data_IF_310897007103
#
_entry.id   IF_310897007103
#
_cell.length_a   1.000
_cell.length_b   1.000
_cell.length_c   1.000
_cell.angle_alpha   90.00
_cell.angle_beta   90.00
_cell.angle_gamma   90.00
#
_symmetry.space_group_name_H-M   'P 1'
#
loop_
_entity.id
_entity.type
_entity.pdbx_description
1 polymer ?
#
# COMPACT_ATOMS: atom_id res chain seq x y z
N UNK A 1 0.69 11.60 17.46
CA UNK A 1 -0.09 10.16 16.76
C UNK A 1 1.02 10.24 15.03
N UNK A 2 1.84 9.30 14.81
CA UNK A 2 2.53 8.97 13.85
C UNK A 2 1.70 9.14 12.49
N UNK A 3 1.61 10.25 11.90
CA UNK A 3 0.93 9.87 10.73
C UNK A 3 0.87 8.72 9.03
N UNK A 4 2.29 8.66 9.25
CA UNK A 4 3.15 7.48 8.43
C UNK A 4 3.54 6.70 8.97
N UNK A 5 3.55 5.17 8.77
CA UNK A 5 4.68 4.01 9.85
C UNK A 5 5.37 3.44 8.44
N UNK A 6 6.58 3.09 8.88
CA UNK A 6 7.04 2.67 7.60
C UNK A 6 6.89 0.83 7.80
N UNK A 7 6.28 0.64 6.71
CA UNK A 7 6.04 -1.59 7.06
C UNK A 7 7.32 -1.97 6.45
N UNK A 8 7.68 -1.74 5.23
CA UNK A 8 8.44 -2.61 4.90
C UNK A 8 9.34 -2.01 3.52
N UNK A 9 10.35 -2.09 2.93
CA UNK A 9 10.75 -1.96 1.69
C UNK A 9 12.20 -2.67 1.49
N UNK A 10 12.45 -2.26 -0.31
CA UNK A 10 13.59 -2.67 -0.87
C UNK A 10 14.10 -2.00 -1.89
N UNK A 11 14.68 -1.85 -2.59
CA UNK A 11 15.67 -1.21 -3.24
C UNK A 11 15.17 -0.20 -3.90
N UNK A 12 13.78 -0.15 -4.76
CA UNK A 12 13.24 0.35 -5.41
C UNK A 12 11.65 0.55 -5.22
N UNK A 13 11.56 -0.04 -3.97
CA UNK A 13 9.76 0.13 -3.22
C UNK A 13 9.59 0.16 -1.96
N UNK A 14 9.10 0.49 -1.19
CA UNK A 14 8.55 0.96 0.01
C UNK A 14 6.86 0.88 -0.16
N UNK A 15 6.70 0.60 1.17
CA UNK A 15 4.96 0.44 1.98
C UNK A 15 5.06 0.97 3.09
N UNK A 16 4.14 1.87 2.98
CA UNK A 16 3.80 2.73 4.21
C UNK A 16 2.50 2.62 4.71
N UNK A 17 1.95 2.41 6.09
CA UNK A 17 0.73 2.46 6.26
C UNK A 17 0.51 4.41 6.77
N UNK A 18 -0.76 4.85 6.32
CA UNK A 18 -1.33 6.09 6.78
C UNK A 18 -2.18 6.33 7.01
N UNK A 19 -1.90 7.30 7.86
CA UNK A 19 -3.37 8.15 8.69
C UNK A 19 -4.53 8.09 8.25
N UNK A 20 -5.44 8.44 8.89
CA UNK A 20 -6.31 9.21 7.58
C UNK A 20 -7.71 8.55 8.12
N UNK A 21 -8.78 8.83 7.27
CA UNK A 21 -10.32 8.60 7.65
C UNK A 21 -10.01 7.06 7.62
N UNK A 22 -10.71 6.44 9.17
CA UNK A 22 -11.25 5.33 9.06
C UNK A 22 -12.61 4.92 8.69
N UNK A 23 -12.73 4.06 7.57
CA UNK A 23 -14.09 3.67 7.52
C UNK A 23 -13.99 2.21 7.88
N UNK A 24 -15.05 1.72 8.58
CA UNK A 24 -15.13 0.46 8.47
C UNK A 24 -16.26 -0.30 7.63
N UNK A 25 -15.62 -1.57 7.22
CA UNK A 25 -16.24 -2.08 6.47
C UNK A 25 -17.46 -2.78 6.76
N UNK A 26 -18.45 -2.76 5.94
CA UNK A 26 -20.01 -3.41 6.34
C UNK A 26 -20.62 -3.35 4.70
N UNK A 27 -21.31 -4.50 5.04
CA UNK A 27 -21.83 -5.10 3.54
C UNK A 27 -22.50 -3.92 2.67
N UNK A 28 -22.87 -2.64 3.27
CA UNK A 28 -23.90 -1.86 2.52
C UNK A 28 -22.79 -0.58 1.98
N UNK A 29 -21.62 -0.46 2.79
CA UNK A 29 -21.00 0.62 2.40
C UNK A 29 -19.59 -0.01 1.64
N UNK A 30 -19.55 -1.12 0.92
CA UNK A 30 -18.12 -1.28 -0.02
C UNK A 30 -17.62 -0.10 -0.41
N UNK A 31 -18.10 0.59 -1.45
CA UNK A 31 -17.73 1.34 -2.41
C UNK A 31 -17.20 2.84 -1.19
N UNK A 32 -17.38 3.00 -0.61
CA UNK A 32 -17.43 4.33 0.33
C UNK A 32 -16.08 3.46 0.84
N UNK A 33 -16.07 2.40 1.58
CA UNK A 33 -14.72 1.81 1.97
C UNK A 33 -13.59 1.91 0.91
N UNK A 34 -13.58 1.52 -0.11
CA UNK A 34 -12.59 1.05 -1.14
C UNK A 34 -12.42 2.28 -1.83
N UNK A 35 -13.30 3.62 -2.32
CA UNK A 35 -13.06 5.01 -2.17
C UNK A 35 -11.98 5.71 -0.76
N UNK A 36 -12.34 5.12 0.16
CA UNK A 36 -11.16 5.51 1.25
C UNK A 36 -10.10 5.32 1.09
N UNK A 37 -9.94 4.11 1.05
CA UNK A 37 -8.76 3.54 0.82
C UNK A 37 -7.97 4.59 -0.32
N UNK A 38 -8.21 4.88 -1.09
CA UNK A 38 -7.27 5.37 -2.14
C UNK A 38 -7.44 7.42 -1.70
N UNK A 39 -7.50 7.70 -0.18
CA UNK A 39 -7.42 8.22 0.36
C UNK A 39 -6.03 9.31 0.61
N UNK A 40 -4.91 8.45 -0.12
CA UNK A 40 -3.53 8.72 -0.35
C UNK A 40 -3.20 9.63 0.91
N UNK A 41 -2.53 10.68 0.88
CA UNK A 41 -1.51 11.88 1.77
C UNK A 41 -3.01 12.58 2.30
N UNK A 42 -3.95 12.98 2.10
CA UNK A 42 -4.98 13.98 1.95
C UNK A 42 -5.10 14.97 3.79
N UNK A 43 -5.18 13.48 4.60
CA UNK A 43 -4.83 14.00 5.99
C UNK A 43 -4.07 13.55 6.96
N UNK A 44 -2.89 13.60 6.29
CA UNK A 44 -1.41 13.68 6.97
C UNK A 44 -0.39 14.98 6.18
N UNK A 45 -1.25 15.26 5.23
CA UNK A 45 -0.34 16.74 4.73
C UNK A 45 -0.74 18.27 5.95
N UNK A 46 0.44 18.77 6.57
CA UNK A 46 0.03 19.74 7.48
C UNK A 46 0.07 21.11 6.84
N UNK A 47 0.59 21.22 5.43
CA UNK A 47 0.78 22.29 4.51
C UNK A 47 0.31 22.00 3.26
N UNK A 48 -0.82 22.86 3.30
CA UNK A 48 -1.37 22.13 1.80
C UNK A 48 -0.74 22.97 0.58
N UNK A 49 -0.56 24.27 0.94
CA UNK A 49 -0.02 24.82 0.07
C UNK A 49 1.37 24.73 -0.77
N UNK A 50 2.07 24.12 0.54
CA UNK A 50 3.52 23.25 0.10
C UNK A 50 3.49 22.01 -0.62
N UNK A 51 2.61 21.06 -0.02
CA UNK A 51 2.26 20.08 -0.59
C UNK A 51 1.86 20.40 -2.59
N UNK A 52 0.56 21.44 -2.46
CA UNK A 52 0.65 21.73 -4.33
C UNK A 52 1.33 22.14 -5.01
N UNK A 53 2.36 23.16 -4.32
CA UNK A 53 3.68 23.84 -4.93
C UNK A 53 4.39 22.48 -5.33
N UNK A 54 4.77 21.60 -4.56
CA UNK A 54 5.88 20.48 -4.86
C UNK A 54 5.51 19.08 -5.16
N UNK A 55 4.82 18.94 -4.93
CA UNK A 55 3.92 17.47 -4.96
C UNK A 55 4.27 17.09 -6.56
N UNK A 56 4.18 18.09 -7.43
CA UNK A 56 4.34 17.59 -9.01
C UNK A 56 5.71 17.50 -9.06
N UNK A 57 6.98 17.66 -8.61
CA UNK A 57 8.54 17.31 -8.90
C UNK A 57 9.12 16.02 -8.50
N UNK A 58 7.89 15.57 -7.28
CA UNK A 58 7.80 13.79 -7.01
C UNK A 58 6.93 12.83 -7.21
N UNK A 59 6.09 12.93 -7.47
CA UNK A 59 4.95 12.34 -7.97
C UNK A 59 4.31 12.56 -9.54
N UNK A 60 3.26 11.57 -10.18
CA UNK A 60 3.37 11.60 -11.31
C UNK A 60 1.77 12.39 -10.71
N UNK A 61 1.44 13.41 -12.23
CA UNK A 61 0.79 13.90 -12.00
C UNK A 61 -0.36 13.68 -13.60
N UNK A 62 -1.94 13.62 -13.13
CA UNK A 62 -2.68 12.78 -13.72
C UNK A 62 -3.13 13.77 -14.87
N UNK A 63 -2.39 14.74 -14.55
CA UNK A 63 -2.84 15.67 -16.38
C UNK A 63 -2.30 15.57 -17.35
N UNK A 64 -1.28 14.58 -17.41
CA UNK A 64 -0.97 14.23 -18.85
C UNK A 64 -0.07 13.52 -19.50
N UNK A 65 0.35 13.53 -20.49
CA UNK A 65 0.90 12.20 -21.23
C UNK A 65 1.41 10.97 -20.40
N UNK A 66 1.55 9.86 -21.05
CA UNK A 66 1.96 8.56 -20.35
C UNK A 66 3.53 9.11 -19.98
N UNK A 67 4.34 9.93 -20.74
CA UNK A 67 5.69 10.01 -19.84
C UNK A 67 5.74 10.72 -18.59
N UNK A 68 4.18 11.48 -17.90
CA UNK A 68 4.17 11.29 -16.89
C UNK A 68 4.29 10.42 -15.39
N UNK A 69 3.83 9.63 -15.99
CA UNK A 69 2.96 8.21 -15.26
C UNK A 69 5.14 7.67 -14.35
N UNK A 70 5.88 7.85 -14.96
CA UNK A 70 7.10 7.38 -14.37
C UNK A 70 8.27 8.85 -14.40
N UNK A 71 8.10 9.57 -13.25
CA UNK A 71 9.25 10.92 -13.65
C UNK A 71 10.46 10.16 -13.07
N UNK A 72 12.02 10.83 -13.82
CA UNK A 72 13.63 10.52 -13.35
C UNK A 72 13.15 10.66 -11.73
N UNK A 73 13.49 9.82 -10.92
CA UNK A 73 13.34 9.93 -9.67
C UNK A 73 12.57 10.30 -8.76
N UNK A 74 11.59 10.66 -9.53
CA UNK A 74 10.40 10.52 -8.59
C UNK A 74 9.98 9.07 -8.27
N UNK A 75 8.51 9.36 -7.47
CA UNK A 75 7.58 8.01 -6.61
C UNK A 75 6.39 7.97 -7.46
N UNK A 76 6.32 6.90 -7.78
CA UNK A 76 4.75 6.43 -8.32
C UNK A 76 3.80 5.33 -7.40
N UNK A 77 2.70 5.72 -6.86
CA UNK A 77 2.16 5.54 -6.17
C UNK A 77 1.79 3.96 -6.97
N UNK A 78 1.71 2.77 -6.77
CA UNK A 78 1.89 1.57 -7.47
C UNK A 78 0.81 0.36 -6.67
N UNK A 79 0.23 0.28 -5.73
CA UNK A 79 -0.35 -0.41 -4.92
C UNK A 79 -1.44 0.69 -3.54
N UNK A 80 -2.61 0.69 -3.44
CA UNK A 80 -2.61 0.96 -2.34
C UNK A 80 -4.06 -0.56 -1.78
N UNK A 81 -4.23 -0.35 -0.70
CA UNK A 81 -4.73 -1.17 0.46
C UNK A 81 -4.83 -0.62 1.43
N UNK A 82 -5.87 -2.06 2.28
CA UNK A 82 -6.27 -1.71 3.51
C UNK A 82 -5.31 -2.91 4.69
N UNK A 83 -4.73 -3.15 4.69
CA UNK A 83 -3.94 -4.47 5.21
C UNK A 83 -2.51 -4.82 4.64
N UNK A 84 -1.50 -4.56 5.08
CA UNK A 84 -0.01 -5.38 5.01
C UNK A 84 0.71 -6.22 6.39
N UNK A 85 0.97 -7.21 6.07
CA UNK A 85 1.87 -7.78 7.18
C UNK A 85 3.36 -8.34 6.48
N UNK A 86 4.19 -8.02 6.89
CA UNK A 86 6.03 -7.89 6.54
C UNK A 86 6.38 -8.76 7.80
N UNK A 87 6.85 -10.00 7.39
CA UNK A 87 7.86 -10.67 8.23
C UNK A 87 9.31 -10.53 8.04
N UNK A 88 9.50 -9.95 6.93
CA UNK A 88 11.14 -9.42 5.85
C UNK A 88 10.90 -8.84 4.88
N UNK A 89 11.73 -8.48 4.50
CA UNK A 89 11.87 -7.25 2.91
C UNK A 89 11.52 -8.90 2.23
N UNK A 90 10.63 -8.21 0.99
CA UNK A 90 9.96 -9.22 0.22
C UNK A 90 9.08 -10.53 0.65
N UNK A 91 8.92 -10.57 1.86
CA UNK A 91 8.56 -11.95 2.71
C UNK A 91 7.24 -11.33 3.50
N UNK A 92 5.81 -10.85 2.66
CA UNK A 92 4.56 -10.30 3.31
C UNK A 92 3.95 -10.62 2.36
N UNK A 93 2.48 -10.43 3.17
CA UNK A 93 0.85 -10.08 3.08
C UNK A 93 1.06 -8.96 2.42
N UNK A 94 0.27 -8.56 1.84
CA UNK A 94 -0.86 -7.55 1.62
C UNK A 94 -2.14 -7.99 0.80
N UNK A 95 -3.55 -6.82 1.59
CA UNK A 95 -4.66 -6.84 0.92
C UNK A 95 -4.45 -5.29 -0.20
N UNK A 96 -4.71 -5.57 -1.26
CA UNK A 96 -4.50 -4.57 -2.14
C UNK A 96 -5.22 -4.46 -3.42
N UNK A 97 -5.68 -3.41 -3.80
CA UNK A 97 -6.24 -3.31 -5.68
C UNK A 97 -5.55 -3.92 -6.15
N UNK A 98 -6.38 -5.11 -6.94
CA UNK A 98 -5.66 -5.59 -8.43
C UNK A 98 -6.80 -5.38 -9.18
N UNK A 99 -6.77 -5.01 -10.50
CA UNK A 99 -8.10 -5.33 -11.55
C UNK A 99 -8.84 -4.55 -11.29
N UNK A 100 -9.61 -3.72 -9.74
CA UNK A 100 -9.97 -3.09 -9.44
C UNK A 100 -10.87 -3.45 -8.58
N UNK A 101 -10.26 -4.58 -7.73
CA UNK A 101 -10.86 -5.63 -6.89
C UNK A 101 -9.80 -5.79 -5.85
N UNK A 102 -10.31 -5.51 -4.18
CA UNK A 102 -9.70 -5.81 -3.13
C UNK A 102 -8.91 -7.50 -3.19
N UNK A 103 -7.98 -7.75 -3.24
CA UNK A 103 -7.15 -8.68 -3.27
C UNK A 103 -5.82 -9.37 -2.67
N UNK A 104 -5.98 -10.81 -2.05
CA UNK A 104 -5.27 -10.90 -1.14
C UNK A 104 -3.78 -11.25 -1.92
N UNK A 105 -2.13 -10.75 -1.97
CA UNK A 105 -1.29 -10.79 -2.55
C UNK A 105 -0.26 -11.50 -1.44
N UNK A 106 0.70 -12.49 -1.31
CA UNK A 106 1.41 -12.78 -0.90
C UNK A 106 2.62 -13.28 -1.40
N UNK A 107 3.66 -12.47 -1.18
CA UNK A 107 5.33 -12.49 -1.53
C UNK A 107 5.95 -13.11 -0.66
N UNK A 108 6.44 -14.29 -0.92
CA UNK A 108 7.46 -15.01 -0.08
C UNK A 108 9.15 -15.33 -1.10
N UNK A 109 9.75 -14.21 -0.93
CA UNK A 109 10.92 -14.43 -1.68
C UNK A 109 11.93 -15.82 -1.42
N UNK A 110 11.77 -16.53 -2.17
CA UNK A 110 12.82 -17.80 -2.00
C UNK A 110 12.01 -19.42 -1.83
N UNK A 111 10.50 -18.63 -2.01
CA UNK A 111 9.71 -20.04 -1.69
C UNK A 111 8.52 -19.99 -3.12
N UNK A 112 8.37 -21.08 -3.42
CA UNK A 112 7.42 -21.50 -4.73
C UNK A 112 6.60 -22.18 -4.12
N UNK A 113 4.99 -20.58 -4.21
CA UNK A 113 3.93 -21.01 -4.00
C UNK A 113 3.04 -22.04 -4.67
N UNK A 114 3.63 -22.42 -6.23
CA UNK A 114 3.05 -23.87 -6.75
C UNK A 114 3.37 -24.89 -5.67
N UNK A 115 3.98 -24.72 -4.77
CA UNK A 115 4.23 -26.75 -4.02
C UNK A 115 4.20 -25.96 -3.27
N UNK A 116 3.89 -25.01 -2.39
CA UNK A 116 3.58 -24.41 -1.21
C UNK A 116 2.11 -23.97 -0.88
N UNK A 117 0.77 -23.93 -0.51
CA UNK A 117 0.20 -23.58 -0.45
C UNK A 117 0.08 -22.55 1.00
N UNK A 118 0.59 -21.61 0.94
CA UNK A 118 0.76 -19.95 2.07
C UNK A 118 -0.54 -19.57 2.11
N UNK A 119 -1.22 -18.85 2.90
CA UNK A 119 -1.99 -18.14 3.00
C UNK A 119 -1.74 -17.27 4.08
N UNK A 120 -3.09 -16.22 3.99
CA UNK A 120 -2.49 -15.26 5.34
C UNK A 120 -2.65 -15.84 6.81
N UNK A 121 -3.01 -16.52 6.71
CA UNK A 121 -3.03 -17.27 8.40
C UNK A 121 -1.77 -17.52 8.79
N UNK A 122 -0.92 -18.41 7.73
CA UNK A 122 0.25 -19.08 8.02
C UNK A 122 1.79 -17.93 7.93
N UNK A 123 0.99 -16.77 7.43
CA UNK A 123 2.19 -15.09 8.15
C UNK A 123 1.83 -14.90 9.24
N UNK A 124 0.57 -14.90 9.98
CA UNK A 124 0.20 -14.72 11.52
C UNK A 124 0.46 -15.62 12.20
N UNK A 125 0.57 -16.72 11.90
CA UNK A 125 1.13 -18.11 13.36
C UNK A 125 2.44 -17.66 12.71
N UNK A 126 3.22 -17.54 12.10
CA UNK A 126 4.59 -16.93 12.29
C UNK A 126 5.05 -16.06 12.96
N UNK A 127 4.49 -14.95 12.73
CA UNK A 127 4.49 -13.82 13.98
C UNK A 127 4.18 -14.16 15.23
N UNK A 128 2.96 -14.64 15.40
CA UNK A 128 2.39 -15.32 16.87
C UNK A 128 3.27 -16.01 17.49
N UNK A 129 3.49 -17.69 17.41
CA UNK A 129 4.22 -18.58 17.18
C UNK A 129 5.84 -18.75 16.89
N UNK A 130 5.95 -17.92 15.87
CA UNK A 130 7.70 -18.78 15.57
C UNK A 130 8.09 -19.83 15.18
N UNK A 131 7.15 -19.97 14.03
CA UNK A 131 7.14 -21.42 13.43
C UNK A 131 7.60 -21.31 11.83
#
# INVERSE_FOLDING_TARGET
MTKLHFIEGDTDSAYWAISGKQVIQTDANQQEYEDNLHQGFKYVIKDQQFYDADAKYYFPTLVGDKQNEKKLLGLSIENEGDEMIALAPKNYYIHTFKCNQLTDVIKPKGVNLRQNSICKQDVIDNIVNGK
#
